data_IF_774667808888
#
_entry.id   IF_774667808888
#
_cell.length_a   1.000
_cell.length_b   1.000
_cell.length_c   1.000
_cell.angle_alpha   90.00
_cell.angle_beta   90.00
_cell.angle_gamma   90.00
#
_symmetry.space_group_name_H-M   'P 1'
#
loop_
_entity.id
_entity.type
_entity.pdbx_description
1 polymer ?
#
# COMPACT_ATOMS: atom_id res chain seq x y z
N UNK A 1 -11.84 -20.28 -9.98
CA UNK A 1 -12.08 -19.86 -11.02
C UNK A 1 -13.62 -19.47 -10.52
N UNK A 2 -13.39 -17.93 -9.71
CA UNK A 2 -15.02 -17.95 -9.68
C UNK A 2 -16.15 -17.03 -10.63
N UNK A 3 -17.34 -16.44 -11.13
CA UNK A 3 -17.33 -15.64 -11.95
C UNK A 3 -18.07 -14.33 -11.03
N UNK A 4 -17.76 -13.26 -11.63
CA UNK A 4 -18.06 -11.70 -11.05
C UNK A 4 -19.61 -12.09 -11.04
N UNK A 5 -20.45 -11.50 -10.26
CA UNK A 5 -21.71 -11.99 -9.78
C UNK A 5 -22.37 -10.69 -9.40
N UNK A 6 -21.74 -10.52 -8.19
CA UNK A 6 -21.55 -9.01 -7.46
C UNK A 6 -21.08 -7.65 -7.86
N UNK A 7 -21.41 -6.55 -7.55
CA UNK A 7 -20.87 -5.50 -7.59
C UNK A 7 -19.56 -5.62 -6.24
N UNK A 8 -19.64 -6.24 -5.72
CA UNK A 8 -18.35 -6.30 -4.49
C UNK A 8 -17.08 -6.75 -5.64
N UNK A 9 -17.62 -8.18 -5.86
CA UNK A 9 -16.74 -8.72 -6.52
C UNK A 9 -16.57 -7.87 -8.16
N UNK A 10 -17.05 -7.25 -8.83
CA UNK A 10 -16.59 -6.13 -9.80
C UNK A 10 -15.74 -4.84 -9.26
N UNK A 11 -16.08 -4.55 -7.80
CA UNK A 11 -14.69 -3.49 -7.24
C UNK A 11 -13.85 -4.40 -7.39
N UNK A 12 -13.81 -5.50 -6.33
CA UNK A 12 -12.26 -5.95 -6.08
C UNK A 12 -11.59 -6.81 -7.50
N UNK A 13 -11.97 -6.90 -8.19
CA UNK A 13 -11.59 -7.20 -9.82
C UNK A 13 -11.11 -6.25 -10.75
N UNK A 14 -11.74 -4.87 -10.84
CA UNK A 14 -11.34 -3.77 -10.83
C UNK A 14 -10.44 -3.08 -10.25
N UNK A 15 -10.02 -3.63 -9.02
CA UNK A 15 -9.32 -3.22 -8.06
C UNK A 15 -7.70 -3.47 -8.27
N UNK A 16 -8.18 -4.98 -8.74
CA UNK A 16 -7.20 -5.71 -8.51
C UNK A 16 -5.93 -5.55 -10.12
N UNK A 17 -6.99 -5.26 -11.24
CA UNK A 17 -6.61 -4.64 -12.09
C UNK A 17 -5.93 -3.29 -12.22
N UNK A 18 -6.53 -2.18 -12.06
CA UNK A 18 -6.12 -0.95 -11.44
C UNK A 18 -4.44 -0.90 -10.58
N UNK A 19 -4.53 -1.87 -9.50
CA UNK A 19 -3.23 -2.04 -8.56
C UNK A 19 -2.39 -2.74 -9.42
N UNK A 20 -2.68 -3.16 -10.69
CA UNK A 20 -1.40 -4.36 -10.91
C UNK A 20 -1.37 -5.30 -10.06
N UNK A 21 -2.16 -5.50 -9.54
CA UNK A 21 -1.79 -7.34 -8.26
C UNK A 21 -2.09 -8.35 -9.44
N UNK A 22 -3.30 -8.13 -10.11
CA UNK A 22 -3.91 -8.77 -10.59
C UNK A 22 -3.70 -10.76 -10.18
N UNK A 23 -4.64 -10.93 -9.40
CA UNK A 23 -5.17 -12.07 -8.34
C UNK A 23 -5.16 -13.73 -9.40
N UNK A 24 -5.86 -13.31 -10.45
CA UNK A 24 -6.02 -14.33 -11.37
C UNK A 24 -7.58 -15.33 -10.84
N UNK A 25 -7.94 -15.27 -9.91
CA UNK A 25 -8.93 -16.06 -8.97
C UNK A 25 -9.98 -15.76 -9.66
N UNK A 26 -10.54 -14.81 -10.17
CA UNK A 26 -11.69 -13.66 -11.04
C UNK A 26 -11.17 -13.63 -12.51
N UNK A 27 -12.13 -13.56 -13.78
CA UNK A 27 -11.62 -13.32 -14.82
C UNK A 27 -12.99 -13.22 -15.59
N UNK A 28 -12.88 -12.35 -16.53
CA UNK A 28 -14.03 -12.14 -17.61
C UNK A 28 -13.77 -13.45 -18.90
N UNK A 29 -14.94 -13.83 -18.63
CA UNK A 29 -15.13 -15.07 -19.99
C UNK A 29 -15.41 -14.77 -20.87
N UNK A 30 -15.74 -13.74 -21.58
CA UNK A 30 -16.64 -13.12 -22.35
C UNK A 30 -15.78 -12.38 -23.72
N UNK A 31 -16.02 -12.31 -24.44
CA UNK A 31 -14.79 -11.86 -25.66
C UNK A 31 -14.69 -10.39 -25.41
N UNK A 32 -15.85 -9.80 -25.35
CA UNK A 32 -16.17 -8.64 -25.12
C UNK A 32 -15.75 -8.07 -23.58
N UNK A 33 -15.55 -8.74 -22.77
CA UNK A 33 -15.10 -8.40 -21.45
C UNK A 33 -13.76 -8.31 -21.29
N UNK A 34 -13.37 -9.33 -21.92
CA UNK A 34 -11.91 -9.01 -22.58
C UNK A 34 -11.31 -8.29 -22.74
N UNK A 35 -12.04 -7.43 -23.74
CA UNK A 35 -11.92 -6.63 -24.79
C UNK A 35 -11.54 -5.12 -23.86
N UNK A 36 -12.59 -5.14 -23.43
CA UNK A 36 -13.34 -4.09 -22.23
C UNK A 36 -11.99 -3.49 -21.08
N UNK A 37 -11.43 -5.31 -20.11
CA UNK A 37 -10.61 -5.24 -19.47
C UNK A 37 -9.22 -4.91 -20.02
N UNK A 38 -9.04 -5.34 -21.38
CA UNK A 38 -7.70 -4.56 -22.10
C UNK A 38 -7.65 -2.92 -22.08
N UNK A 39 -8.89 -2.20 -22.78
CA UNK A 39 -8.39 -0.83 -22.37
C UNK A 39 -8.53 -0.53 -21.50
N UNK A 40 -9.66 -0.93 -20.41
CA UNK A 40 -9.62 -0.69 -19.00
C UNK A 40 -8.12 -0.66 -18.14
N UNK A 41 -7.25 -1.99 -18.76
CA UNK A 41 -6.25 -2.43 -17.78
C UNK A 41 -5.04 -0.89 -17.86
N UNK A 42 -4.83 -0.27 -19.44
CA UNK A 42 -4.02 0.44 -20.31
C UNK A 42 -4.16 1.63 -19.57
N UNK A 43 -5.21 2.14 -19.55
CA UNK A 43 -5.09 3.21 -18.89
C UNK A 43 -5.27 3.72 -17.09
N UNK A 44 -5.81 2.54 -16.62
CA UNK A 44 -5.57 2.32 -14.94
C UNK A 44 -3.89 2.00 -14.67
N UNK A 45 -3.19 1.64 -15.33
CA UNK A 45 -1.80 1.61 -15.13
C UNK A 45 -1.02 2.62 -14.85
N UNK A 46 -1.31 3.43 -15.96
CA UNK A 46 -0.90 4.93 -16.38
C UNK A 46 -0.97 5.24 -15.21
N UNK A 47 -2.61 5.36 -14.52
CA UNK A 47 -2.55 6.24 -14.02
C UNK A 47 -1.96 5.93 -12.65
N UNK A 48 -2.24 4.68 -12.36
CA UNK A 48 -1.53 4.13 -10.88
C UNK A 48 -0.47 4.37 -10.84
N UNK A 49 0.51 4.25 -11.59
CA UNK A 49 2.18 4.66 -11.44
C UNK A 49 2.12 6.48 -11.15
N UNK A 50 1.14 7.06 -12.09
CA UNK A 50 1.31 8.38 -11.59
C UNK A 50 0.84 8.80 -10.02
N UNK A 51 -0.20 8.32 -10.20
CA UNK A 51 -0.69 8.35 -8.66
C UNK A 51 0.48 7.60 -7.39
N UNK A 52 1.26 6.78 -7.47
CA UNK A 52 1.97 5.85 -7.11
C UNK A 52 2.78 6.84 -6.72
N UNK A 53 4.14 7.96 -7.58
CA UNK A 53 4.62 8.42 -8.06
C UNK A 53 4.72 9.63 -7.15
N UNK A 54 3.46 10.58 -7.01
CA UNK A 54 2.71 11.65 -6.16
C UNK A 54 2.87 11.21 -4.70
N UNK A 55 1.95 10.32 -4.39
CA UNK A 55 1.85 9.83 -3.00
C UNK A 55 3.07 9.90 -2.84
N UNK A 56 4.33 9.01 -2.87
CA UNK A 56 5.71 9.16 -2.75
C UNK A 56 6.03 10.20 -1.96
N UNK A 57 5.98 11.68 -2.95
CA UNK A 57 6.56 12.45 -2.54
C UNK A 57 5.89 13.77 -1.68
N UNK A 58 3.91 12.99 -1.57
CA UNK A 58 3.78 13.54 -0.14
C UNK A 58 4.18 13.16 1.23
N UNK A 59 4.38 11.79 1.02
CA UNK A 59 4.50 11.20 2.34
C UNK A 59 6.00 11.61 2.52
N UNK A 60 6.93 11.70 1.85
CA UNK A 60 7.94 12.23 2.02
C UNK A 60 7.97 13.60 2.73
N UNK A 61 6.71 14.56 1.96
CA UNK A 61 6.80 15.92 2.29
C UNK A 61 6.48 15.88 4.25
N UNK A 62 4.97 15.28 4.38
CA UNK A 62 4.80 15.47 5.55
C UNK A 62 5.95 14.44 6.45
N UNK A 63 6.46 13.88 6.35
CA UNK A 63 7.56 12.80 7.04
C UNK A 63 8.71 14.03 7.33
N UNK A 64 9.43 14.94 5.83
CA UNK A 64 9.90 16.01 6.63
C UNK A 64 9.57 17.05 7.51
N UNK A 65 7.96 17.67 7.29
CA UNK A 65 7.51 18.60 8.10
C UNK A 65 7.21 17.69 10.01
N UNK A 66 6.65 16.13 9.96
CA UNK A 66 6.85 15.58 11.00
C UNK A 66 8.01 15.51 11.79
N UNK A 67 9.57 15.04 11.11
CA UNK A 67 10.45 15.44 11.84
C UNK A 67 11.03 17.11 12.29
N UNK A 68 10.10 17.80 11.31
CA UNK A 68 10.84 18.96 11.95
C UNK A 68 9.79 19.52 12.95
N UNK A 69 9.19 19.06 12.97
CA UNK A 69 7.59 19.47 14.26
C UNK A 69 7.96 18.69 15.76
N UNK A 70 8.69 17.34 15.57
CA UNK A 70 9.62 16.62 16.59
C UNK A 70 10.93 17.16 16.92
N UNK A 71 11.82 17.96 15.99
CA UNK A 71 13.20 18.74 16.47
C UNK A 71 12.35 20.01 17.47
N UNK A 72 11.37 20.76 16.76
CA UNK A 72 11.24 21.50 17.17
C UNK A 72 10.48 21.62 18.82
N UNK A 73 9.35 20.22 18.89
CA UNK A 73 9.28 20.16 20.28
C UNK A 73 10.52 19.51 20.99
N UNK A 74 11.19 18.85 21.09
CA UNK A 74 12.55 18.58 21.89
C UNK A 74 13.15 19.61 21.94
N UNK A 75 13.59 20.66 21.06
CA UNK A 75 14.09 22.01 21.25
C UNK A 75 13.44 22.57 22.67
N UNK A 76 11.97 22.67 22.70
CA UNK A 76 11.22 23.17 23.62
C UNK A 76 11.77 22.67 25.11
N UNK A 77 11.37 21.37 24.62
CA UNK A 77 11.97 20.08 25.94
C UNK A 77 13.46 20.74 26.72
N UNK A 78 14.04 20.43 25.05
CA UNK A 78 15.44 20.14 25.66
C UNK A 78 16.18 22.00 26.25
N UNK A 79 15.63 22.94 25.73
CA UNK A 79 16.29 24.40 25.87
C UNK A 79 16.66 24.71 27.39
N UNK A 80 16.88 23.45 28.15
CA UNK A 80 17.14 23.85 29.45
C UNK A 80 18.77 23.17 29.21
N UNK A 81 18.70 22.47 28.26
CA UNK A 81 20.24 21.97 27.79
C UNK A 81 21.05 22.61 26.72
N UNK A 82 21.99 23.66 27.02
CA UNK A 82 22.62 24.57 26.06
C UNK A 82 23.18 23.45 25.07
N UNK A 83 22.81 22.94 23.60
CA UNK A 83 22.74 22.47 22.51
C UNK A 83 23.47 23.09 21.23
N UNK A 84 23.92 23.01 20.86
CA UNK A 84 24.37 24.32 19.90
C UNK A 84 23.77 23.37 18.54
N UNK A 85 23.44 24.37 17.59
CA UNK A 85 22.43 23.88 16.31
C UNK A 85 22.89 23.55 15.42
N UNK A 86 23.29 22.01 14.92
CA UNK A 86 23.42 21.61 14.26
C UNK A 86 22.33 22.49 12.41
N UNK A 87 23.08 22.75 11.59
CA UNK A 87 22.27 22.79 10.61
C UNK A 87 21.56 21.90 9.76
N UNK A 88 20.02 22.34 9.92
CA UNK A 88 18.98 20.66 8.84
C UNK A 88 19.80 20.38 8.00
N UNK A 89 20.50 19.71 7.96
CA UNK A 89 21.30 18.48 6.79
C UNK A 89 19.75 17.52 6.55
N UNK A 90 19.38 17.60 5.39
CA UNK A 90 18.27 16.61 4.68
C UNK A 90 18.83 15.12 5.24
N UNK A 91 17.96 14.25 5.43
CA UNK A 91 18.08 13.48 5.84
C UNK A 91 18.86 12.29 5.00
N UNK A 92 19.93 11.61 5.59
CA UNK A 92 20.72 11.05 5.04
C UNK A 92 19.88 9.75 4.03
N UNK A 93 20.19 9.59 2.40
CA UNK A 93 19.54 8.43 1.70
C UNK A 93 18.73 7.08 2.37
N UNK A 94 19.87 6.56 2.80
CA UNK A 94 20.15 5.58 4.00
C UNK A 94 18.68 5.79 5.06
N UNK A 95 18.74 6.86 5.64
CA UNK A 95 17.79 7.29 6.56
C UNK A 95 16.10 7.04 5.71
N UNK A 96 15.96 7.63 4.77
CA UNK A 96 14.75 8.10 4.19
C UNK A 96 14.27 6.35 3.73
N UNK A 97 15.37 5.57 3.13
CA UNK A 97 15.39 3.81 2.55
C UNK A 97 14.86 3.26 3.85
N UNK A 98 15.25 3.50 4.92
CA UNK A 98 14.87 3.03 6.34
C UNK A 98 13.47 3.00 6.95
N UNK A 99 13.17 4.62 6.69
CA UNK A 99 11.44 4.60 6.78
C UNK A 99 10.69 4.48 6.11
N UNK A 100 11.05 4.17 4.72
CA UNK A 100 10.02 3.85 3.61
C UNK A 100 9.88 2.43 4.00
N UNK A 101 10.82 1.60 4.34
CA UNK A 101 10.27 0.19 4.80
C UNK A 101 9.78 -0.09 5.94
N UNK A 102 9.91 0.71 7.23
CA UNK A 102 9.47 0.96 8.04
C UNK A 102 7.77 0.94 7.88
N UNK A 103 7.48 1.98 7.10
CA UNK A 103 6.12 2.27 6.58
C UNK A 103 5.33 1.78 5.84
N UNK A 104 6.26 0.20 5.27
CA UNK A 104 5.71 -0.56 3.91
C UNK A 104 5.27 -1.55 5.52
N UNK A 105 6.15 -2.18 6.35
CA UNK A 105 5.97 -2.72 6.51
C UNK A 105 4.80 -2.68 7.85
N UNK A 106 4.25 -1.49 8.22
CA UNK A 106 3.35 -1.25 8.80
C UNK A 106 2.10 -1.00 8.22
N UNK A 107 2.10 -0.69 7.40
CA UNK A 107 0.93 -0.73 6.09
C UNK A 107 0.80 -2.27 6.04
N UNK A 108 1.75 -3.45 5.82
CA UNK A 108 1.47 -4.82 5.55
C UNK A 108 0.91 -5.28 7.10
N UNK A 109 1.35 -4.69 8.27
CA UNK A 109 0.80 -5.19 9.63
C UNK A 109 -0.65 -4.61 9.65
N UNK A 110 -1.28 -3.06 9.45
CA UNK A 110 -2.28 -3.02 8.63
C UNK A 110 -3.36 -3.61 8.15
N UNK A 111 -2.96 -3.85 6.73
CA UNK A 111 -3.35 -4.75 6.01
C UNK A 111 -3.74 -6.49 6.80
N UNK A 112 -2.44 -6.68 7.30
CA UNK A 112 -3.17 -7.89 7.89
C UNK A 112 -4.05 -7.68 9.08
N UNK A 113 -4.32 -6.99 10.06
CA UNK A 113 -5.18 -7.22 10.99
C UNK A 113 -6.68 -6.62 10.57
N UNK A 114 -6.70 -5.99 9.40
CA UNK A 114 -8.09 -5.38 8.23
C UNK A 114 -8.40 -6.28 7.81
N UNK A 115 -7.58 -7.89 7.21
CA UNK A 115 -8.03 -9.11 6.44
C UNK A 115 -8.72 -9.77 7.97
N UNK A 116 -7.98 -10.26 8.76
CA UNK A 116 -8.40 -10.90 10.22
C UNK A 116 -9.27 -10.53 10.44
N UNK A 117 -9.80 -9.26 10.75
CA UNK A 117 -11.20 -8.72 11.13
C UNK A 117 -12.62 -9.17 10.00
N UNK A 118 -12.53 -8.96 8.57
CA UNK A 118 -13.18 -8.76 7.73
C UNK A 118 -13.67 -10.51 7.62
N UNK A 119 -12.04 -11.93 7.68
CA UNK A 119 -12.78 -12.66 7.65
C UNK A 119 -12.91 -13.97 8.76
N UNK A 120 -12.29 -13.08 9.58
CA UNK A 120 -12.81 -13.46 11.09
C UNK A 120 -12.43 -14.62 11.55
N UNK A 121 -12.84 -15.78 11.89
CA UNK A 121 -12.32 -16.89 12.22
C UNK A 121 -11.78 -18.06 10.80
N UNK A 122 -12.28 -17.36 9.59
CA UNK A 122 -11.98 -18.49 8.85
C UNK A 122 -10.51 -18.34 7.96
N UNK A 123 -9.43 -17.08 8.39
CA UNK A 123 -8.36 -16.75 8.54
C UNK A 123 -7.36 -17.07 9.48
N UNK A 124 -6.39 -17.52 9.43
CA UNK A 124 -5.41 -17.44 10.22
C UNK A 124 -4.80 -15.99 10.69
N UNK A 125 -3.43 -15.84 11.48
CA UNK A 125 -2.97 -14.83 11.52
C UNK A 125 -1.83 -14.83 10.37
N UNK A 126 -1.66 -16.19 10.26
CA UNK A 126 -0.70 -16.44 9.07
C UNK A 126 -0.91 -15.97 7.77
N UNK A 127 -2.25 -16.77 7.68
CA UNK A 127 -2.99 -16.50 6.08
C UNK A 127 -2.87 -15.29 5.92
N UNK A 128 -3.50 -14.29 6.71
CA UNK A 128 -4.04 -12.95 6.72
C UNK A 128 -2.50 -12.08 6.35
N UNK A 129 -1.42 -12.56 7.50
CA UNK A 129 -0.09 -12.00 6.63
C UNK A 129 0.65 -12.71 5.51
N UNK A 130 0.48 -13.33 4.84
CA UNK A 130 0.54 -13.65 3.79
C UNK A 130 -0.11 -13.24 2.51
N UNK A 131 -1.36 -12.99 2.73
CA UNK A 131 -2.31 -12.39 1.98
C UNK A 131 -1.63 -10.88 2.17
N UNK A 132 -1.27 -10.44 2.97
CA UNK A 132 -1.31 -8.82 2.81
C UNK A 132 0.63 -9.08 2.31
N UNK A 133 1.43 -9.82 2.24
CA UNK A 133 2.71 -9.90 2.22
C UNK A 133 2.71 -9.96 -0.19
N UNK A 134 1.51 -10.92 -0.25
CA UNK A 134 1.17 -10.80 -1.53
C UNK A 134 0.70 -10.26 -2.47
N UNK A 135 -0.10 -8.85 -1.91
CA UNK A 135 -0.73 -7.75 -2.06
C UNK A 135 0.06 -7.12 -2.41
N UNK A 136 0.61 -6.29 -0.74
CA UNK A 136 1.40 -5.36 -1.15
C UNK A 136 2.77 -5.26 -2.00
N UNK A 137 3.55 -6.51 -2.02
CA UNK A 137 4.71 -6.70 -3.57
C UNK A 137 3.56 -6.80 -4.69
N UNK A 138 2.54 -6.50 -4.64
CA UNK A 138 2.10 -6.59 -6.30
C UNK A 138 2.22 -8.35 -6.62
N UNK A 139 2.69 -9.19 -6.35
CA UNK A 139 2.96 -10.14 -6.82
C UNK A 139 1.27 -11.26 -7.16
N UNK A 140 0.58 -10.80 -6.06
CA UNK A 140 -0.94 -11.47 -6.67
C UNK A 140 -1.00 -13.03 -7.17
N UNK A 141 -0.91 -14.00 -6.23
CA UNK A 141 -1.12 -15.24 -6.40
C UNK A 141 -2.68 -15.90 -6.53
N UNK A 142 -3.33 -15.08 -6.03
CA UNK A 142 -4.73 -15.46 -5.99
C UNK A 142 -4.89 -16.80 -5.39
N UNK A 143 -3.92 -17.43 -4.84
CA UNK A 143 -4.67 -18.91 -3.75
C UNK A 143 -5.21 -18.74 -2.91
N UNK A 144 -5.07 -17.36 -2.22
CA UNK A 144 -5.50 -16.71 -1.09
C UNK A 144 -5.96 -15.19 -1.60
N UNK A 145 -7.60 -15.30 -1.24
CA UNK A 145 -8.64 -14.15 -1.76
C UNK A 145 -9.74 -13.78 -0.34
N UNK A 146 -10.01 -12.78 0.31
CA UNK A 146 -11.35 -12.61 0.89
C UNK A 146 -12.59 -12.93 -0.17
N UNK A 147 -13.81 -13.23 0.73
CA UNK A 147 -14.57 -14.13 -0.34
C UNK A 147 -16.11 -12.50 0.35
#
# INVERSE_FOLDING_TARGET
NKMILTPSDAAVYSWSLYSTVGYGDMFMHSEMGQLISIVYTFFASALYLAVKAECGTIISRHLADFIHFVRMTCRRVFKCLKFRDPHPHPLKPFTRFLICLCLLFFMMMILTIYMKILEGAKWSWAKSLYFAYITMSLIGLGDVVPN
#
